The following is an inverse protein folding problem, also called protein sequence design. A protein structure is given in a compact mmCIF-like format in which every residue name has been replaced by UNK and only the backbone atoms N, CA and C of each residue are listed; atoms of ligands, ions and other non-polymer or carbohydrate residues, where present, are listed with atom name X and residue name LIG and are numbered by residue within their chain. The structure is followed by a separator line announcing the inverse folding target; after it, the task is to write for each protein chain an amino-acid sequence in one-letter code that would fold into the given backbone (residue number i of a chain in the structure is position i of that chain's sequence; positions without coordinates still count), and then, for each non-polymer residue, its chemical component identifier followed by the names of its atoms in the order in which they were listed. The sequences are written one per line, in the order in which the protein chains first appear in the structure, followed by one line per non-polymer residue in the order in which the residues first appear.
data_IF_853879623261
#
_entry.id   IF_853879623261
#
_cell.length_a   1.000
_cell.length_b   1.000
_cell.length_c   1.000
_cell.angle_alpha   90.00
_cell.angle_beta   90.00
_cell.angle_gamma   90.00
#
_symmetry.space_group_name_H-M   'P 1'
#
loop_
_entity.id
_entity.type
_entity.pdbx_description
1 polymer ?
#
# COMPACT_ATOMS: atom_id res chain seq x y z
N UNK A 1 17.52 27.09 2.62
CA UNK A 1 17.04 26.31 2.85
C UNK A 1 16.61 25.14 1.36
N UNK A 2 16.47 24.49 0.99
CA UNK A 2 16.16 22.93 -0.01
C UNK A 2 14.98 23.45 -0.21
N UNK A 3 14.12 23.59 -1.55
CA UNK A 3 12.61 23.41 -1.48
C UNK A 3 11.93 21.90 -1.08
N UNK A 4 11.29 21.70 -0.20
CA UNK A 4 10.35 20.97 0.26
C UNK A 4 10.07 20.01 -0.86
N UNK A 5 10.17 18.81 -0.96
CA UNK A 5 10.25 17.57 -1.83
C UNK A 5 8.52 17.75 -2.04
N UNK A 6 7.59 17.38 -3.33
CA UNK A 6 6.45 17.42 -3.49
C UNK A 6 5.70 15.87 -3.50
N UNK A 7 4.74 15.93 -2.56
CA UNK A 7 3.49 14.94 -3.16
C UNK A 7 3.17 15.10 -4.68
N UNK A 8 3.56 13.94 -5.65
CA UNK A 8 3.44 14.10 -6.99
C UNK A 8 1.14 13.96 -7.18
N UNK A 9 0.44 13.42 -6.37
CA UNK A 9 -0.35 12.78 -6.37
C UNK A 9 -1.02 13.67 -6.06
N UNK A 10 -1.38 14.63 -5.01
CA UNK A 10 -1.47 15.52 -4.03
C UNK A 10 -1.09 17.09 -4.93
N UNK A 11 0.03 17.20 -5.20
CA UNK A 11 0.75 18.46 -6.16
C UNK A 11 0.78 19.27 -5.31
N UNK A 12 0.97 19.05 -4.13
CA UNK A 12 1.66 19.55 -2.39
C UNK A 12 2.73 19.11 -1.75
N UNK A 13 3.47 20.15 -1.20
CA UNK A 13 5.02 20.42 -1.13
C UNK A 13 5.05 19.59 0.37
N UNK A 14 5.22 18.50 1.21
CA UNK A 14 5.46 18.27 2.27
C UNK A 14 7.10 17.92 2.75
N UNK A 15 6.66 17.77 4.25
CA UNK A 15 8.04 17.21 4.96
C UNK A 15 8.44 15.77 3.93
N UNK A 16 9.68 15.70 4.14
CA UNK A 16 10.70 14.26 3.43
C UNK A 16 10.12 13.34 4.16
N UNK A 17 10.05 13.78 5.61
CA UNK A 17 9.41 12.47 6.12
C UNK A 17 7.83 11.31 6.22
N UNK A 18 7.22 12.86 5.73
CA UNK A 18 5.99 12.27 5.18
C UNK A 18 5.44 11.81 3.97
N UNK A 19 6.91 12.21 2.86
CA UNK A 19 6.67 11.38 1.21
C UNK A 19 7.67 9.62 1.42
N UNK A 20 6.56 9.16 0.75
CA UNK A 20 7.14 7.88 0.70
C UNK A 20 7.68 7.88 -1.16
N UNK A 21 8.76 7.30 -1.32
CA UNK A 21 9.05 7.12 -2.82
C UNK A 21 8.25 5.42 -3.48
N UNK A 22 7.42 5.50 -3.02
CA UNK A 22 6.68 3.84 -3.83
C UNK A 22 7.17 3.44 -5.06
N UNK A 23 7.73 2.30 -5.23
CA UNK A 23 7.24 1.46 -6.55
C UNK A 23 6.29 0.88 -6.88
N UNK A 24 5.46 1.17 -8.32
CA UNK A 24 4.74 0.68 -8.85
C UNK A 24 4.30 -0.39 -9.07
N UNK A 25 5.46 -1.33 -9.58
CA UNK A 25 5.26 -2.42 -9.35
C UNK A 25 6.48 -3.01 -8.15
N UNK A 26 5.71 -4.14 -7.32
CA UNK A 26 6.75 -4.44 -6.56
C UNK A 26 8.05 -5.17 -6.67
N UNK A 27 8.73 -4.70 -5.84
CA UNK A 27 10.47 -5.63 -5.91
C UNK A 27 10.34 -6.61 -5.71
N UNK A 28 9.40 -6.92 -4.76
CA UNK A 28 9.63 -8.50 -4.43
C UNK A 28 8.94 -9.23 -5.51
N UNK A 29 8.57 -8.91 -6.94
CA UNK A 29 8.12 -9.46 -7.94
C UNK A 29 9.50 -9.75 -8.67
N UNK A 30 10.34 -8.64 -8.70
CA UNK A 30 11.65 -8.43 -9.21
C UNK A 30 11.96 -10.20 -10.29
N UNK A 31 11.77 -11.13 -10.06
CA UNK A 31 11.78 -12.35 -10.43
C UNK A 31 10.88 -13.13 -11.69
N UNK A 32 9.91 -11.98 -11.56
CA UNK A 32 8.59 -12.27 -12.87
C UNK A 32 9.06 -11.37 -13.65
N UNK A 33 9.99 -10.23 -13.13
CA UNK A 33 9.82 -8.76 -14.64
C UNK A 33 9.86 -8.95 -15.62
N UNK A 34 10.72 -9.96 -16.40
CA UNK A 34 10.88 -10.28 -17.27
C UNK A 34 9.68 -10.96 -18.14
N UNK A 35 9.21 -11.64 -17.47
CA UNK A 35 7.93 -12.49 -18.23
C UNK A 35 6.68 -11.56 -18.26
N UNK A 36 6.76 -10.80 -16.75
CA UNK A 36 5.42 -9.97 -16.98
C UNK A 36 5.24 -8.19 -17.74
N UNK A 37 6.41 -7.90 -17.16
CA UNK A 37 6.81 -6.13 -18.12
C UNK A 37 7.91 -6.28 -19.08
N UNK A 38 8.66 -7.03 -19.18
CA UNK A 38 9.43 -7.35 -20.73
C UNK A 38 10.94 -7.33 -20.12
N UNK A 39 11.61 -7.63 -21.42
CA UNK A 39 13.19 -7.68 -20.91
C UNK A 39 13.49 -6.63 -20.54
N UNK A 40 13.28 -5.41 -20.90
CA UNK A 40 13.69 -4.12 -21.17
C UNK A 40 13.12 -3.15 -19.64
N UNK A 41 12.39 -4.05 -18.94
CA UNK A 41 11.95 -3.46 -17.60
C UNK A 41 13.13 -3.43 -16.30
N UNK A 42 13.76 -2.24 -15.76
CA UNK A 42 14.40 -2.34 -14.96
C UNK A 42 13.13 -1.30 -13.28
N UNK A 43 13.39 -2.79 -12.23
CA UNK A 43 12.33 -2.34 -11.38
C UNK A 43 12.79 -1.05 -10.23
N UNK A 44 14.50 -1.21 -10.08
CA UNK A 44 15.03 -0.02 -10.02
C UNK A 44 14.51 1.35 -10.33
N UNK A 45 14.08 1.27 -12.08
CA UNK A 45 14.14 2.63 -12.67
C UNK A 45 13.38 3.71 -11.81
N UNK A 46 13.27 4.52 -11.78
CA UNK A 46 12.64 6.14 -11.86
C UNK A 46 11.32 5.95 -12.11
N UNK A 47 11.63 5.28 -13.50
CA UNK A 47 9.77 5.46 -14.21
C UNK A 47 9.28 4.07 -13.16
N UNK A 48 9.73 3.40 -12.51
CA UNK A 48 8.83 2.58 -11.57
C UNK A 48 8.53 3.31 -10.16
N UNK A 49 8.57 4.29 -9.88
CA UNK A 49 8.76 4.87 -8.72
C UNK A 49 7.60 6.23 -8.71
N UNK A 50 6.69 6.58 -7.90
CA UNK A 50 6.09 7.70 -7.79
C UNK A 50 6.16 8.26 -6.12
N UNK A 51 6.47 9.51 -5.89
CA UNK A 51 6.78 9.79 -4.39
C UNK A 51 5.01 10.47 -4.62
N UNK A 52 4.71 9.62 -2.99
CA UNK A 52 3.22 9.95 -2.37
C UNK A 52 3.41 10.14 -1.21
N UNK A 53 2.39 10.41 -0.36
CA UNK A 53 2.47 10.18 0.90
C UNK A 53 1.68 9.02 1.33
N UNK A 54 2.24 8.40 2.70
CA UNK A 54 2.23 7.48 2.95
C UNK A 54 0.58 6.89 2.97
N UNK A 55 -0.39 7.99 3.32
CA UNK A 55 -1.96 7.41 3.34
C UNK A 55 -2.05 6.85 1.62
N UNK A 56 -1.24 7.82 0.81
CA UNK A 56 -1.75 7.08 -0.80
C UNK A 56 -1.11 5.51 -1.04
N UNK A 57 0.32 5.29 -0.54
CA UNK A 57 1.16 4.40 -0.77
C UNK A 57 0.05 3.42 -0.59
N UNK A 58 -0.13 3.45 0.91
CA UNK A 58 -0.87 2.48 1.85
C UNK A 58 -2.19 1.99 1.44
N UNK A 59 -3.26 2.82 0.87
CA UNK A 59 -3.81 2.00 -0.09
C UNK A 59 -3.77 1.79 -1.74
N UNK A 60 -2.67 2.22 -2.53
CA UNK A 60 -2.31 1.67 -3.32
C UNK A 60 -1.80 0.26 -2.90
N UNK A 61 -1.25 0.20 -2.25
CA UNK A 61 -0.16 -1.45 -2.10
C UNK A 61 -1.86 -2.12 -1.44
N UNK A 62 -2.53 -2.26 -1.24
CA UNK A 62 -3.36 -2.36 -0.61
C UNK A 62 -5.08 -2.61 -1.90
N UNK A 63 -4.55 -2.08 -3.16
CA UNK A 63 -5.63 -2.51 -4.26
C UNK A 63 -6.93 -1.97 -4.04
N UNK A 64 -7.01 -0.49 -3.23
CA UNK A 64 -7.90 0.04 -2.85
C UNK A 64 -8.58 1.05 -4.11
N UNK A 65 -7.05 1.10 -4.56
CA UNK A 65 -7.46 2.50 -5.31
C UNK A 65 -6.12 2.28 -6.65
N UNK A 66 -6.33 3.27 -7.87
CA UNK A 66 -5.54 2.45 -9.10
C UNK A 66 -5.52 4.04 -9.51
N UNK A 67 -4.70 3.96 -10.52
CA UNK A 67 -4.42 5.02 -11.96
C UNK A 67 -4.76 4.54 -13.28
N UNK A 68 -5.75 5.31 -13.98
CA UNK A 68 -6.09 4.83 -15.50
C UNK A 68 -4.57 5.90 -15.76
N UNK A 69 -4.75 5.66 -17.34
CA UNK A 69 -4.60 6.71 -18.50
C UNK A 69 -5.86 8.02 -18.24
N UNK A 70 -5.05 9.37 -18.42
CA UNK A 70 -5.45 10.65 -18.72
C UNK A 70 -6.06 10.43 -20.38
N UNK A 71 -6.63 11.64 -20.77
CA UNK A 71 -6.70 11.71 -22.12
C UNK A 71 -5.28 12.57 -22.82
N UNK A 72 -4.18 13.36 -22.05
CA UNK A 72 -3.40 13.72 -22.21
C UNK A 72 -1.99 13.14 -22.25
N UNK A 73 -0.83 13.35 -22.68
CA UNK A 73 0.47 12.93 -22.47
C UNK A 73 1.14 12.97 -21.32
N UNK A 74 1.16 11.77 -20.13
CA UNK A 74 1.67 11.85 -19.16
C UNK A 74 0.57 12.24 -17.70
N UNK A 75 -0.16 12.31 -18.28
CA UNK A 75 -1.74 12.83 -17.15
C UNK A 75 -2.66 11.32 -16.94
N UNK A 76 -2.60 10.96 -16.32
CA UNK A 76 -3.20 9.92 -14.95
C UNK A 76 -4.84 10.27 -14.53
N UNK A 77 -5.69 9.41 -14.03
CA UNK A 77 -6.80 9.96 -13.04
C UNK A 77 -6.49 8.77 -11.92
N UNK A 78 -6.76 9.54 -10.64
CA UNK A 78 -6.74 8.48 -9.67
C UNK A 78 -8.48 8.27 -9.51
N UNK A 79 -8.42 6.66 -8.89
CA UNK A 79 -9.68 5.77 -9.27
C UNK A 79 -9.52 5.46 -7.82
N UNK A 80 -10.64 6.14 -6.55
CA UNK A 80 -10.93 5.33 -5.73
C UNK A 80 -11.66 4.14 -5.55
N UNK A 81 -11.15 2.70 -5.65
CA UNK A 81 -12.59 1.68 -6.13
C UNK A 81 -13.18 1.16 -4.83
N UNK A 82 -12.74 1.31 -3.77
CA UNK A 82 -13.19 0.83 -2.45
C UNK A 82 -13.85 2.13 -1.86
N UNK A 83 -15.83 2.41 -2.30
CA UNK A 83 -15.69 3.31 -1.95
C UNK A 83 -16.41 3.96 -0.88
N UNK A 84 -15.78 3.21 0.44
CA UNK A 84 -15.72 3.55 1.96
C UNK A 84 -14.54 4.02 2.55
N UNK A 85 -13.49 4.33 1.35
CA UNK A 85 -12.60 5.29 1.52
C UNK A 85 -12.82 6.35 1.58
N UNK A 86 -14.02 6.90 0.36
CA UNK A 86 -14.12 8.61 0.33
C UNK A 86 -14.55 9.32 1.14
N UNK A 87 -14.94 8.90 2.28
CA UNK A 87 -14.86 9.94 3.88
C UNK A 87 -13.92 10.13 4.57
N UNK A 88 -12.98 8.93 4.53
CA UNK A 88 -11.97 8.92 4.85
C UNK A 88 -10.45 10.09 4.76
N UNK A 89 -10.09 10.37 5.76
CA UNK A 89 -9.31 11.48 6.01
C UNK A 89 -7.83 11.05 5.66
N UNK A 90 -6.81 11.42 4.32
CA UNK A 90 -5.76 10.85 3.95
C UNK A 90 -4.75 10.96 5.39
N UNK A 91 -4.83 11.89 6.50
CA UNK A 91 -4.41 12.20 7.81
C UNK A 91 -4.58 10.69 9.00
N UNK A 92 -5.62 10.06 8.81
CA UNK A 92 -6.06 8.36 8.90
C UNK A 92 -5.77 7.60 8.89
N UNK A 93 -4.90 6.97 8.02
CA UNK A 93 -4.50 5.94 7.34
C UNK A 93 -2.78 6.04 6.85
N UNK A 94 -2.56 4.84 6.68
CA UNK A 94 -0.98 4.98 6.46
C UNK A 94 0.17 5.07 7.68
N UNK A 95 1.32 4.68 7.56
CA UNK A 95 2.11 4.90 8.46
C UNK A 95 2.52 6.06 9.99
N UNK A 96 1.61 7.26 9.04
CA UNK A 96 1.64 8.32 9.55
C UNK A 96 0.35 8.36 10.31
N UNK A 97 -0.45 7.47 10.42
CA UNK A 97 -1.90 7.82 11.34
C UNK A 97 -1.50 8.36 12.57
N UNK A 98 -2.05 9.28 12.98
CA UNK A 98 -2.37 9.90 14.28
C UNK A 98 -0.97 10.99 14.38
N UNK A 99 -0.10 11.14 13.56
CA UNK A 99 1.09 12.45 13.90
C UNK A 99 0.43 13.53 13.46
N UNK A 100 0.23 14.41 14.23
CA UNK A 100 -0.75 15.74 14.30
C UNK A 100 0.21 16.94 13.32
N UNK A 101 2.06 17.03 12.87
CA UNK A 101 2.02 17.03 12.10
C UNK A 101 1.90 17.02 10.83
N UNK A 102 1.58 15.30 10.60
CA UNK A 102 0.90 15.11 9.22
C UNK A 102 -0.22 15.03 9.13
N UNK A 103 -1.53 15.10 10.03
CA UNK A 103 -2.65 15.69 9.95
C UNK A 103 -2.44 17.59 9.76
N UNK A 104 -2.08 18.24 10.03
CA UNK A 104 -1.69 19.73 9.84
C UNK A 104 -1.57 19.71 8.40
N UNK A 105 -0.11 19.18 7.76
CA UNK A 105 -0.01 18.87 6.54
C UNK A 105 -1.01 18.90 5.57
N UNK A 106 -1.83 18.10 5.99
CA UNK A 106 -2.61 17.22 4.54
C UNK A 106 -3.95 17.92 5.36
N UNK A 107 -4.53 18.71 5.88
CA UNK A 107 -5.73 19.15 6.39
C UNK A 107 -7.06 18.35 6.43
N UNK A 108 -8.09 18.80 6.16
CA UNK A 108 -9.02 18.44 5.73
C UNK A 108 -9.70 17.21 4.52
N UNK A 109 -8.47 16.88 3.48
CA UNK A 109 -8.08 15.96 2.56
C UNK A 109 -8.52 14.80 2.22
N UNK A 110 -9.51 14.50 2.29
CA UNK A 110 -9.97 12.81 1.75
C UNK A 110 -10.13 12.45 0.91
N UNK A 111 -10.21 10.67 0.74
CA UNK A 111 -10.25 10.14 -0.30
C UNK A 111 -10.95 10.79 -1.38
N UNK A 112 -12.31 11.33 -0.97
CA UNK A 112 -13.36 11.62 -2.30
C UNK A 112 -12.53 12.91 -2.63
N UNK A 113 -11.81 13.44 -2.45
CA UNK A 113 -10.95 15.05 -2.81
C UNK A 113 -9.90 14.05 -4.25
N UNK A 114 -9.97 12.75 -3.69
CA UNK A 114 -8.70 12.33 -4.83
C UNK A 114 -9.81 11.75 -5.80
N UNK A 115 -10.76 11.08 -5.40
CA UNK A 115 -11.12 10.19 -6.49
C UNK A 115 -11.54 10.83 -7.88
N UNK A 116 -11.47 10.15 -9.03
CA UNK A 116 -11.26 11.30 -10.73
C UNK A 116 -10.23 12.18 -10.35
N UNK A 117 -9.23 12.49 -9.71
CA UNK A 117 -8.38 13.38 -9.78
C UNK A 117 -7.20 12.96 -10.72
N UNK A 118 -7.11 14.35 -11.60
CA UNK A 118 -6.21 14.32 -12.61
C UNK A 118 -4.94 14.80 -12.35
N UNK A 119 -3.82 13.68 -12.05
CA UNK A 119 -2.77 14.02 -12.02
C UNK A 119 -1.53 14.20 -12.87
N UNK A 120 -0.36 14.93 -12.62
CA UNK A 120 0.78 14.71 -13.80
C UNK A 120 1.53 14.23 -13.12
N UNK A 121 2.36 13.02 -13.68
CA UNK A 121 3.52 12.35 -13.32
C UNK A 121 4.40 12.92 -14.07
N UNK A 122 5.19 14.34 -14.33
CA UNK A 122 5.99 14.40 -14.83
C UNK A 122 7.59 14.66 -14.03
N UNK A 123 8.37 13.36 -14.88
CA UNK A 123 9.73 13.33 -13.97
C UNK A 123 10.60 14.42 -14.24
N UNK A 124 11.82 14.56 -14.06
CA UNK A 124 12.74 16.00 -14.44
C UNK A 124 12.50 15.48 -15.89
N UNK A 125 12.95 14.62 -16.28
CA UNK A 125 13.03 14.45 -17.84
C UNK A 125 11.86 14.48 -18.78
N UNK A 126 10.67 15.25 -18.01
CA UNK A 126 9.18 15.42 -18.46
C UNK A 126 8.77 14.06 -18.49
N UNK A 127 9.13 12.72 -18.46
CA UNK A 127 8.44 11.21 -18.82
C UNK A 127 7.49 11.28 -17.74
N UNK A 128 7.07 10.47 -17.58
CA UNK A 128 6.07 10.02 -16.66
C UNK A 128 6.06 8.14 -15.85
N UNK A 129 5.74 7.88 -15.12
CA UNK A 129 5.83 6.59 -15.05
C UNK A 129 5.46 5.47 -16.43
N UNK A 130 6.31 3.97 -16.11
CA UNK A 130 5.91 3.44 -16.77
C UNK A 130 4.18 3.04 -17.20
N UNK A 131 3.73 3.14 -18.17
CA UNK A 131 2.25 2.84 -18.24
C UNK A 131 1.59 1.61 -18.02
N UNK A 132 3.02 0.78 -18.11
CA UNK A 132 2.44 -0.56 -18.31
C UNK A 132 2.86 -1.62 -16.43
N UNK A 133 3.64 -0.89 -15.81
CA UNK A 133 3.14 -1.17 -14.28
C UNK A 133 1.68 -0.43 -13.96
N UNK A 134 1.24 0.72 -13.92
CA UNK A 134 0.05 1.36 -13.66
C UNK A 134 -1.12 0.27 -13.69
N UNK A 135 -0.59 0.10 -15.42
CA UNK A 135 -1.83 -0.76 -15.83
C UNK A 135 -2.40 -2.23 -15.54
N UNK A 136 -1.05 -2.92 -15.00
CA UNK A 136 -1.21 -3.90 -14.50
C UNK A 136 -1.53 -4.13 -13.15
N UNK A 137 -1.04 -2.52 -11.90
CA UNK A 137 -1.78 -2.68 -10.78
C UNK A 137 -3.25 -2.20 -11.14
N UNK A 138 -3.78 -1.76 -11.48
CA UNK A 138 -4.82 -1.03 -12.02
C UNK A 138 -6.03 -2.52 -12.42
N UNK A 139 -5.47 -3.42 -13.22
CA UNK A 139 -5.97 -4.74 -13.11
C UNK A 139 -6.25 -5.52 -11.60
N UNK A 140 -5.23 -5.56 -11.34
CA UNK A 140 -5.03 -6.30 -10.17
C UNK A 140 -6.37 -5.56 -8.97
N UNK A 141 -6.23 -4.00 -8.96
CA UNK A 141 -7.47 -3.68 -8.14
C UNK A 141 -8.73 -3.51 -8.40
N UNK A 142 -8.83 -3.74 -9.69
CA UNK A 142 -10.42 -3.96 -10.57
C UNK A 142 -10.41 -5.65 -9.91
N UNK A 143 -9.76 -6.36 -10.33
CA UNK A 143 -9.95 -7.98 -9.66
C UNK A 143 -10.28 -8.06 -8.58
N UNK A 144 -9.64 -7.50 -7.36
CA UNK A 144 -9.72 -7.38 -6.15
C UNK A 144 -11.14 -6.95 -5.60
N UNK A 145 -11.39 -5.56 -6.02
CA UNK A 145 -12.31 -4.91 -5.59
C UNK A 145 -13.49 -6.02 -6.06
N UNK A 146 -13.76 -6.44 -7.35
CA UNK A 146 -15.26 -6.88 -8.18
C UNK A 146 -15.16 -8.46 -6.75
N UNK A 147 -14.37 -8.83 -6.58
CA UNK A 147 -14.28 -10.20 -5.80
C UNK A 147 -14.51 -10.00 -4.57
N UNK A 148 -14.67 -8.61 -3.90
CA UNK A 148 -14.30 -8.41 -2.14
C UNK A 148 -15.96 -7.54 -2.49
N UNK A 149 -16.30 -6.99 -3.56
CA UNK A 149 -17.18 -6.23 -3.82
C UNK A 149 -18.43 -6.07 -4.27
N UNK A 150 -19.34 -7.74 -5.07
CA UNK A 150 -19.59 -7.70 -5.99
C UNK A 150 -21.15 -7.12 -6.38
N UNK A 151 -21.52 -6.89 -4.99
CA UNK A 151 -23.16 -5.97 -5.28
C UNK A 151 -23.20 -4.53 -5.64
N UNK A 152 -21.96 -3.58 -5.53
CA UNK A 152 -21.10 -2.81 -4.76
C UNK A 152 -20.71 -1.82 -6.04
N UNK A 153 -19.60 -2.86 -7.21
CA UNK A 153 -18.84 -2.77 -7.96
C UNK A 153 -18.92 -3.19 -9.23
N UNK A 154 -19.14 -2.44 -10.06
CA UNK A 154 -18.82 -2.17 -11.90
C UNK A 154 -17.38 -2.17 -12.25
N UNK A 155 -16.65 -3.09 -12.35
CA UNK A 155 -15.18 -3.24 -13.02
C UNK A 155 -15.71 -2.58 -14.41
N UNK A 156 -16.59 -2.37 -15.48
CA UNK A 156 -16.70 -2.18 -16.32
C UNK A 156 -16.70 -0.55 -16.76
N UNK A 157 -16.86 0.42 -15.26
CA UNK A 157 -17.48 1.91 -15.50
C UNK A 157 -15.86 2.19 -15.74
N UNK A 158 -14.31 1.22 -15.52
CA UNK A 158 -13.32 2.12 -16.14
C UNK A 158 -12.88 1.28 -17.09
N UNK A 159 -12.32 2.01 -17.38
CA UNK A 159 -11.50 2.30 -19.24
C UNK A 159 -10.41 2.36 -18.53
N UNK A 160 -9.06 1.12 -18.63
CA UNK A 160 -7.55 1.49 -18.39
C UNK A 160 -7.48 0.65 -19.87
N UNK A 161 -6.27 1.72 -20.16
CA UNK A 161 -5.83 1.23 -21.68
C UNK A 161 -4.75 0.41 -21.30
N UNK A 162 -4.80 -0.64 -21.18
CA UNK A 162 -3.88 -2.24 -21.67
C UNK A 162 -3.26 -2.26 -22.18
N UNK A 163 -3.05 -1.63 -23.41
CA UNK A 163 -2.23 -1.78 -24.26
C UNK A 163 -0.67 -1.28 -23.92
N UNK A 164 -0.39 -2.89 -23.64
CA UNK A 164 1.37 -3.03 -22.85
C UNK A 164 1.94 -2.35 -24.57
N UNK A 165 2.85 -1.91 -24.76
CA UNK A 165 4.21 -1.95 -25.73
C UNK A 165 4.32 -3.73 -26.19
N UNK A 166 3.98 -4.63 -25.37
CA UNK A 166 4.29 -5.64 -25.61
C UNK A 166 2.80 -6.62 -25.49
N UNK A 167 2.26 -6.92 -26.82
CA UNK A 167 1.20 -8.09 -26.65
C UNK A 167 1.63 -9.03 -26.57
N UNK A 168 0.75 -9.53 -25.94
CA UNK A 168 0.83 -11.58 -25.65
C UNK A 168 0.80 -11.40 -24.43
N UNK A 169 1.36 -10.65 -23.09
CA UNK A 169 1.49 -11.17 -22.05
C UNK A 169 0.10 -11.08 -21.22
N UNK A 170 -0.99 -11.38 -21.64
CA UNK A 170 -2.36 -11.08 -21.13
C UNK A 170 -2.55 -12.83 -20.32
N UNK A 171 -2.54 -13.78 -20.84
CA UNK A 171 -2.45 -15.22 -20.20
C UNK A 171 -1.53 -15.50 -19.27
N UNK A 172 -0.35 -15.19 -19.57
CA UNK A 172 0.79 -15.32 -18.38
C UNK A 172 0.52 -14.31 -16.86
N UNK A 173 0.04 -12.97 -17.53
CA UNK A 173 -0.49 -12.62 -16.15
C UNK A 173 -1.78 -13.36 -15.57
N UNK A 174 -2.79 -13.30 -16.44
CA UNK A 174 -4.15 -14.12 -15.73
C UNK A 174 -3.72 -15.33 -15.24
N UNK A 175 -2.93 -16.22 -15.76
CA UNK A 175 -2.74 -17.19 -15.03
C UNK A 175 -1.93 -17.17 -13.73
N UNK A 176 -0.93 -16.11 -13.55
CA UNK A 176 -0.50 -15.90 -12.73
C UNK A 176 -1.29 -15.30 -11.52
N UNK A 177 -2.10 -14.34 -11.63
CA UNK A 177 -3.21 -14.08 -11.06
C UNK A 177 -4.30 -15.32 -9.92
N UNK A 178 -3.98 -16.28 -11.04
CA UNK A 178 -4.82 -17.29 -10.30
C UNK A 178 -3.85 -18.05 -9.56
N UNK A 179 -2.45 -18.17 -9.35
CA UNK A 179 -1.55 -18.54 -8.75
C UNK A 179 -1.22 -17.85 -7.73
N UNK A 180 -1.78 -16.17 -7.60
CA UNK A 180 -1.48 -15.88 -5.94
C UNK A 180 -2.63 -15.95 -5.85
N UNK A 181 -2.36 -16.63 -4.46
CA UNK A 181 -3.13 -16.96 -3.32
C UNK A 181 -3.28 -15.49 -2.54
N UNK A 182 -4.44 -14.47 -2.34
CA UNK A 182 -4.67 -13.59 -2.18
C UNK A 182 -4.74 -13.54 -0.59
N UNK A 183 -4.18 -14.74 0.60
CA UNK A 183 -3.44 -14.76 1.55
C UNK A 183 -2.34 -13.86 1.77
N UNK A 184 -2.94 -12.84 2.34
CA UNK A 184 -1.85 -12.30 2.91
C UNK A 184 -1.26 -10.43 3.07
N UNK A 185 -2.21 -9.90 2.28
CA UNK A 185 -2.16 -8.43 2.50
C UNK A 185 -3.25 -7.70 4.02
N UNK A 186 -3.93 -9.08 4.63
CA UNK A 186 -4.47 -8.26 5.69
C UNK A 186 -4.37 -9.48 6.94
N UNK A 187 -2.72 -10.11 7.05
CA UNK A 187 -2.58 -11.35 8.43
C UNK A 187 -1.35 -10.54 9.10
N UNK A 188 -0.83 -9.07 8.65
CA UNK A 188 -0.21 -8.24 9.17
C UNK A 188 -0.18 -7.72 10.51
N UNK A 189 -1.81 -7.59 10.24
CA UNK A 189 -1.97 -6.76 11.60
C UNK A 189 -2.63 -7.31 12.75
N UNK A 190 -2.96 -8.52 12.75
CA UNK A 190 -3.68 -9.77 13.52
C UNK A 190 -2.27 -10.00 14.37
N UNK A 191 -1.10 -10.32 13.84
CA UNK A 191 -0.04 -10.79 14.67
C UNK A 191 0.75 -9.44 15.53
N UNK A 192 0.99 -8.60 15.17
CA UNK A 192 1.67 -7.17 16.14
C UNK A 192 0.78 -6.87 17.22
N UNK A 193 -0.90 -7.41 17.13
CA UNK A 193 -1.46 -7.06 18.57
C UNK A 193 -1.75 -8.58 19.28
N UNK A 194 -1.29 -9.32 18.87
CA UNK A 194 -1.16 -10.73 19.48
C UNK A 194 0.83 -10.78 20.27
N UNK A 195 1.33 -10.33 19.56
CA UNK A 195 2.97 -10.29 20.17
C UNK A 195 2.56 -9.07 21.92
N UNK A 196 2.11 -8.50 21.53
CA UNK A 196 1.88 -7.20 22.65
C UNK A 196 0.84 -7.80 24.07
N UNK A 197 -0.04 -8.92 24.03
CA UNK A 197 -0.54 -9.32 24.83
C UNK A 197 -0.01 -10.73 25.37
N UNK A 198 0.91 -11.32 24.53
CA UNK A 198 1.96 -12.13 25.02
C UNK A 198 3.58 -11.58 26.23
N UNK A 199 3.52 -10.35 25.74
CA UNK A 199 4.51 -9.44 26.60
C UNK A 199 3.91 -9.32 27.95
N UNK A 200 2.70 -8.79 27.93
CA UNK A 200 2.10 -8.20 29.77
C UNK A 200 1.88 -9.33 30.12
N UNK A 201 1.65 -10.69 29.69
CA UNK A 201 1.49 -11.65 30.56
C UNK A 201 2.46 -12.59 31.44
N UNK A 202 3.73 -12.46 30.62
CA UNK A 202 5.20 -12.84 30.82
C UNK A 202 5.36 -12.46 31.90
N UNK A 203 5.38 -10.80 32.17
CA UNK A 203 6.26 -10.10 33.30
C UNK A 203 5.12 -9.87 34.62
N UNK A 204 3.77 -10.46 34.59
CA UNK A 204 3.20 -11.03 35.91
C UNK A 204 3.21 -12.28 36.93
N UNK A 205 3.68 -13.44 36.07
CA UNK A 205 3.68 -14.53 36.19
C UNK A 205 5.07 -15.21 37.14
N UNK A 206 6.14 -13.97 37.40
CA UNK A 206 7.31 -14.21 37.94
C UNK A 206 7.80 -13.88 39.47
N UNK A 207 7.03 -13.17 40.15
CA UNK A 207 7.04 -12.79 41.25
C UNK A 207 6.51 -13.55 42.50
N UNK A 208 5.63 -14.64 41.89
CA UNK A 208 5.17 -14.97 43.15
C UNK A 208 5.65 -17.09 43.85
N UNK A 209 6.93 -17.26 43.52
CA UNK A 209 7.83 -18.10 43.41
C UNK A 209 8.94 -18.09 44.31
N UNK A 210 8.96 -16.99 45.56
CA UNK A 210 10.48 -17.38 46.19
C UNK A 210 9.65 -16.90 48.04
N UNK A 211 8.88 -17.98 48.39
CA UNK A 211 8.17 -18.04 49.61
C UNK A 211 7.82 -18.97 50.44
N UNK A 212 8.09 -19.95 50.12
CA UNK A 212 7.76 -21.24 50.63
C UNK A 212 9.18 -22.93 50.48
N UNK A 213 9.74 -22.71 51.54
CA UNK A 213 10.52 -23.71 51.51
C UNK A 213 11.55 -23.72 52.60
N UNK A 214 10.99 -23.19 53.92
CA UNK A 214 12.00 -23.58 55.36
C UNK A 214 11.02 -23.42 55.99
N UNK A 215 10.75 -24.85 56.40
CA UNK A 215 10.19 -25.18 57.91
C UNK A 215 9.95 -26.60 57.58
N UNK A 216 10.40 -28.17 57.67
CA UNK A 216 10.52 -29.37 59.00
C UNK A 216 11.33 -29.81 58.63
N UNK A 217 12.57 -29.92 60.25
CA UNK A 217 12.99 -31.41 60.35
C UNK A 217 13.72 -30.87 61.88
N UNK A 218 12.39 -30.63 62.67
CA UNK A 218 13.34 -31.22 64.09
C UNK A 218 12.00 -32.12 64.50
N UNK A 219 11.94 -33.16 64.59
CA UNK A 219 11.02 -33.96 65.73
C UNK A 219 11.31 -35.41 65.19
N UNK A 220 12.08 -36.15 65.39
CA UNK A 220 11.80 -38.03 65.78
C UNK A 220 13.04 -38.11 67.12
N UNK A 221 12.22 -38.56 68.22
CA UNK A 221 12.08 -38.72 70.09
C UNK A 221 13.04 -39.76 70.30
N UNK A 222 13.47 -39.77 71.44
CA UNK A 222 13.99 -40.68 72.70
C UNK A 222 14.12 -42.20 71.82
#
# INVERSE_FOLDING_TARGET
MGKLPTCMVLGKALPSNFLVAGHLYAVRWTRYTRAILGSDFDVDSPKNGVICCSAIEYEYERQRICFSEGDIESEYILHVLDKSLLPIKLSSVGQHKGNAAFAAALGDVTFEHLDKKRVKFAGADGKGPFKRTLALHAKFALEFCAKTYPDGFDAREYRFDYHSEHEGKQALIHKWLGQLDTASVAEVVEEEEQEEEKQEGEEQEGEEQEGEEQQQEEEEDV
#
